data_IF_527842483063
#
_entry.id   IF_527842483063
#
_cell.length_a   1.000
_cell.length_b   1.000
_cell.length_c   1.000
_cell.angle_alpha   90.00
_cell.angle_beta   90.00
_cell.angle_gamma   90.00
#
_symmetry.space_group_name_H-M   'P 1'
#
loop_
_entity.id
_entity.type
_entity.pdbx_description
1 polymer ?
#
# COMPACT_ATOMS: atom_id res chain seq x y z
N UNK A 1 20.96 -14.43 14.93
CA UNK A 1 20.97 -13.49 13.09
C UNK A 1 19.48 -13.25 12.84
N UNK A 2 19.64 -11.99 12.02
CA UNK A 2 18.47 -11.49 11.64
C UNK A 2 17.78 -11.66 10.37
N UNK A 3 16.82 -12.38 10.27
CA UNK A 3 16.32 -13.07 8.66
C UNK A 3 15.70 -11.87 8.18
N UNK A 4 15.82 -11.81 7.34
CA UNK A 4 14.97 -10.55 6.45
C UNK A 4 14.90 -11.44 5.43
N UNK A 5 13.55 -11.50 5.18
CA UNK A 5 12.35 -12.08 3.93
C UNK A 5 11.61 -11.05 3.03
N UNK A 6 11.77 -10.94 1.93
CA UNK A 6 11.07 -9.69 0.78
C UNK A 6 10.20 -10.56 0.05
N UNK A 7 8.85 -10.70 0.35
CA UNK A 7 7.82 -11.11 -0.37
C UNK A 7 7.17 -9.87 -1.51
N UNK A 8 6.62 -10.57 -2.45
CA UNK A 8 6.26 -9.79 -3.46
C UNK A 8 4.53 -10.14 -3.59
N UNK A 9 3.68 -9.45 -3.49
CA UNK A 9 2.52 -9.79 -3.53
C UNK A 9 1.76 -8.96 -4.14
N UNK A 10 0.81 -10.12 -5.22
CA UNK A 10 0.24 -9.27 -5.95
C UNK A 10 -1.17 -8.70 -6.04
N UNK A 11 -1.44 -7.51 -5.23
CA UNK A 11 -2.24 -6.82 -4.72
C UNK A 11 -3.50 -6.08 -5.59
N UNK A 12 -4.62 -6.96 -5.76
CA UNK A 12 -5.54 -6.22 -6.67
C UNK A 12 -6.33 -4.93 -6.40
N UNK A 13 -6.49 -4.00 -7.56
CA UNK A 13 -7.25 -2.97 -6.74
C UNK A 13 -8.29 -2.69 -5.93
N UNK A 14 -8.94 -3.44 -5.39
CA UNK A 14 -10.10 -3.69 -4.13
C UNK A 14 -9.21 -3.69 -3.08
N UNK A 15 -7.60 -4.15 -2.82
CA UNK A 15 -6.90 -4.45 -2.07
C UNK A 15 -6.01 -2.94 -1.69
N UNK A 16 -5.70 -2.30 -3.08
CA UNK A 16 -4.85 -0.66 -2.62
C UNK A 16 -5.93 0.18 -2.24
N UNK A 17 -7.21 -0.11 -2.49
CA UNK A 17 -8.45 0.88 -2.33
C UNK A 17 -8.78 1.04 -0.56
N UNK A 18 -8.59 -0.32 -0.16
CA UNK A 18 -8.89 -0.58 1.32
C UNK A 18 -7.57 0.07 1.90
N UNK A 19 -6.64 -0.45 1.07
CA UNK A 19 -5.00 0.15 1.81
C UNK A 19 -5.17 1.86 1.82
N UNK A 20 -5.90 2.40 0.95
CA UNK A 20 -5.93 4.01 0.62
C UNK A 20 -6.95 4.73 1.93
N UNK A 21 -7.37 3.26 2.74
CA UNK A 21 -8.67 4.18 3.92
C UNK A 21 -7.76 4.19 5.02
N UNK A 22 -6.49 3.73 5.14
CA UNK A 22 -6.14 3.39 6.38
C UNK A 22 -5.20 4.66 7.11
N UNK A 23 -6.10 5.31 8.36
CA UNK A 23 -5.20 6.97 8.75
C UNK A 23 -3.82 6.49 8.80
N UNK A 24 -2.78 5.71 9.20
CA UNK A 24 -1.42 5.21 9.47
C UNK A 24 -1.62 5.39 8.14
N UNK A 25 -1.74 5.11 6.91
CA UNK A 25 -1.28 4.68 5.15
C UNK A 25 -1.07 6.22 4.77
N UNK A 26 -2.73 6.93 5.14
CA UNK A 26 -2.68 8.18 4.34
C UNK A 26 -1.73 9.36 5.17
N UNK A 27 -1.49 9.38 6.41
CA UNK A 27 -0.19 10.02 7.18
C UNK A 27 1.03 9.66 6.64
N UNK A 28 1.36 8.73 6.40
CA UNK A 28 2.84 8.16 5.93
C UNK A 28 2.91 8.71 4.40
N UNK A 29 1.54 8.45 3.53
CA UNK A 29 2.05 9.04 2.41
C UNK A 29 1.60 10.37 2.03
N UNK A 30 0.71 10.62 2.83
CA UNK A 30 0.35 12.52 2.24
C UNK A 30 0.29 13.25 3.67
N UNK A 31 1.33 13.56 4.41
CA UNK A 31 1.88 14.30 5.82
C UNK A 31 1.14 15.55 6.07
N UNK A 32 0.03 15.84 7.03
CA UNK A 32 -0.22 17.14 7.27
C UNK A 32 -1.71 17.47 6.56
N UNK A 33 -1.75 16.27 5.42
CA UNK A 33 -3.58 16.66 4.87
C UNK A 33 -5.12 15.94 5.13
N UNK A 34 -5.82 16.99 5.57
CA UNK A 34 -6.97 16.04 6.33
C UNK A 34 -7.31 14.76 5.56
N UNK A 35 -7.10 13.84 6.48
CA UNK A 35 -7.54 12.43 6.05
C UNK A 35 -8.63 12.20 5.02
N UNK A 36 -9.76 13.16 5.33
CA UNK A 36 -10.94 12.99 4.17
C UNK A 36 -10.42 13.19 2.78
N UNK A 37 -9.09 14.23 2.70
CA UNK A 37 -8.98 14.35 1.37
C UNK A 37 -8.07 13.50 1.17
N UNK A 38 -7.12 12.82 1.47
CA UNK A 38 -6.48 11.84 1.52
C UNK A 38 -6.58 10.71 0.78
N UNK A 39 -7.73 10.60 1.92
CA UNK A 39 -7.95 8.59 1.86
C UNK A 39 -8.82 9.47 -0.05
N UNK A 40 -9.79 10.37 -0.59
CA UNK A 40 -10.40 10.16 -1.79
C UNK A 40 -9.01 10.55 -2.73
N UNK A 41 -8.31 11.24 -2.61
CA UNK A 41 -7.26 11.21 -3.64
C UNK A 41 -6.63 10.25 -3.67
N UNK A 42 -5.94 9.22 -2.65
CA UNK A 42 -5.32 8.02 -2.79
C UNK A 42 -6.30 6.85 -3.20
N UNK A 43 -7.47 6.85 -3.52
CA UNK A 43 -8.48 5.87 -3.77
C UNK A 43 -8.83 6.56 -5.50
N UNK A 44 -9.30 7.76 -5.60
CA UNK A 44 -9.34 8.30 -7.20
C UNK A 44 -7.73 7.89 -8.20
N UNK A 45 -6.77 8.23 -7.41
CA UNK A 45 -5.22 7.87 -7.99
C UNK A 45 -4.82 6.62 -8.17
N UNK A 46 -5.40 5.21 -7.26
CA UNK A 46 -5.09 3.89 -7.28
C UNK A 46 -6.09 3.55 -8.79
N UNK A 47 -7.31 3.82 -8.91
CA UNK A 47 -8.51 3.88 -9.76
C UNK A 47 -8.10 4.32 -11.23
N UNK A 48 -7.55 5.77 -11.29
CA UNK A 48 -7.14 5.41 -12.06
C UNK A 48 -6.31 5.23 -12.90
N UNK A 49 -5.18 5.08 -11.66
CA UNK A 49 -3.60 4.52 -12.66
C UNK A 49 -3.74 2.72 -13.12
N UNK A 50 -4.96 1.86 -12.15
CA UNK A 50 -5.21 0.33 -12.73
C UNK A 50 -5.87 0.64 -14.07
N UNK A 51 -6.46 1.23 -14.81
CA UNK A 51 -7.81 1.58 -15.55
C UNK A 51 -6.31 2.75 -16.91
N UNK A 52 -5.56 3.29 -16.31
CA UNK A 52 -4.30 3.37 -17.25
C UNK A 52 -3.24 2.45 -17.99
N UNK A 53 -2.88 2.04 -16.95
CA UNK A 53 -2.03 1.18 -17.13
C UNK A 53 -2.57 -0.60 -17.68
N UNK A 54 -4.10 -0.50 -17.31
CA UNK A 54 -4.45 -1.56 -17.88
C UNK A 54 -4.04 -2.95 -16.72
N UNK A 55 -4.17 -3.00 -16.07
CA UNK A 55 -3.22 -4.11 -14.62
C UNK A 55 -4.78 -4.53 -13.85
N UNK A 56 -4.25 -5.88 -13.30
CA UNK A 56 -5.55 -6.37 -12.56
C UNK A 56 -4.60 -6.34 -11.01
N UNK A 57 -3.45 -6.36 -10.81
CA UNK A 57 -2.88 -6.42 -10.35
C UNK A 57 -1.36 -5.48 -10.06
N UNK A 58 -1.22 -4.92 -8.86
CA UNK A 58 0.38 -4.44 -8.39
C UNK A 58 0.97 -4.83 -7.39
N UNK A 59 1.99 -4.71 -7.64
CA UNK A 59 3.26 -5.64 -6.82
C UNK A 59 3.40 -5.11 -5.51
N UNK A 60 3.55 -5.59 -4.27
CA UNK A 60 3.63 -4.99 -2.76
C UNK A 60 4.74 -5.67 -2.12
N UNK A 61 6.14 -5.19 -2.07
CA UNK A 61 6.71 -5.22 -1.58
C UNK A 61 6.79 -5.79 0.19
N UNK A 62 6.39 -6.62 0.70
CA UNK A 62 6.57 -6.97 2.32
C UNK A 62 7.60 -7.24 3.29
N UNK A 63 8.25 -6.79 3.67
CA UNK A 63 9.74 -6.92 4.45
C UNK A 63 9.01 -7.30 5.46
N UNK A 64 9.73 -8.61 5.67
CA UNK A 64 9.44 -9.35 6.80
C UNK A 64 10.88 -9.61 7.49
N UNK A 65 10.82 -9.48 8.92
CA UNK A 65 12.21 -9.31 9.69
C UNK A 65 11.61 -10.57 10.78
N UNK A 66 12.80 -11.91 10.73
CA UNK A 66 12.24 -12.30 12.47
C UNK A 66 13.68 -12.06 12.75
N UNK A 67 13.50 -11.92 14.18
CA UNK A 67 14.17 -11.52 15.17
C UNK A 67 14.54 -13.23 15.69
N UNK A 68 15.77 -13.52 15.63
CA UNK A 68 16.16 -14.92 16.28
C UNK A 68 16.89 -14.45 17.99
N UNK A 69 16.65 -15.30 18.78
CA UNK A 69 16.93 -14.99 20.11
C UNK A 69 17.94 -16.18 20.29
N UNK A 70 19.44 -15.69 20.05
CA UNK A 70 20.25 -16.97 20.06
C UNK A 70 20.32 -17.25 21.85
#
# INVERSE_FOLDING_TARGET
VKEKNIENVHVPLDGWYEISSFKDWIEGVLPGIPLDIGKKVLQETVESLFKELNIKTLDRKWLSIVASKS
#
